data_IF_115089216509
#
_entry.id   IF_115089216509
#
_cell.length_a   1.000
_cell.length_b   1.000
_cell.length_c   1.000
_cell.angle_alpha   90.00
_cell.angle_beta   90.00
_cell.angle_gamma   90.00
#
_symmetry.space_group_name_H-M   'P 1'
#
loop_
_entity.id
_entity.type
_entity.pdbx_description
1 polymer ?
#
# COMPACT_ATOMS: atom_id res chain seq x y z
N UNK A 1 5.21 -16.69 -9.92
CA UNK A 1 4.47 -16.86 -9.38
C UNK A 1 3.32 -18.00 -10.44
N UNK A 2 3.49 -17.69 -11.78
CA UNK A 2 3.46 -18.47 -12.84
C UNK A 2 3.47 -20.14 -12.75
N UNK A 3 4.17 -20.62 -12.31
CA UNK A 3 4.52 -22.09 -11.92
C UNK A 3 4.03 -22.43 -10.38
N UNK A 4 2.83 -21.65 -10.30
CA UNK A 4 2.36 -22.69 -8.64
C UNK A 4 1.71 -23.68 -9.42
N UNK A 5 1.87 -25.26 -8.43
CA UNK A 5 0.99 -25.91 -8.48
C UNK A 5 -0.55 -26.13 -8.15
N UNK A 6 -0.43 -25.77 -6.50
CA UNK A 6 -1.28 -25.07 -5.50
C UNK A 6 -1.19 -24.10 -4.79
N UNK A 7 -0.46 -23.92 -4.14
CA UNK A 7 -0.39 -22.30 -3.32
C UNK A 7 1.04 -21.97 -3.17
N UNK A 8 1.45 -20.76 -3.76
CA UNK A 8 2.63 -20.61 -3.47
C UNK A 8 3.44 -19.39 -2.65
N UNK A 9 3.82 -19.27 -2.01
CA UNK A 9 4.26 -17.89 -1.01
C UNK A 9 5.13 -16.98 -0.99
N UNK A 10 5.51 -16.01 -0.79
CA UNK A 10 7.05 -15.11 -0.86
C UNK A 10 6.68 -13.90 0.31
N UNK A 11 7.43 -13.41 0.37
CA UNK A 11 7.65 -12.02 0.93
C UNK A 11 7.40 -10.98 0.56
N UNK A 12 6.59 -10.06 1.26
CA UNK A 12 5.71 -9.05 1.10
C UNK A 12 6.43 -7.95 1.94
N UNK A 13 6.97 -6.89 1.30
CA UNK A 13 7.55 -5.55 2.00
C UNK A 13 6.51 -4.68 2.40
N UNK A 14 6.77 -3.79 3.55
CA UNK A 14 6.25 -2.26 4.04
C UNK A 14 4.46 -3.16 4.60
N UNK A 15 4.99 -4.04 4.92
CA UNK A 15 3.56 -4.74 5.37
C UNK A 15 3.33 -3.95 7.17
N UNK A 16 2.34 -3.58 7.60
CA UNK A 16 2.25 -3.71 9.47
C UNK A 16 2.96 -2.42 9.89
N UNK A 17 3.09 -2.30 10.45
CA UNK A 17 4.37 -1.91 11.69
C UNK A 17 5.50 -2.88 11.47
N UNK A 18 5.67 -4.24 11.19
CA UNK A 18 6.80 -4.83 10.91
C UNK A 18 7.89 -4.74 9.88
N UNK A 19 7.06 -3.62 8.76
CA UNK A 19 8.17 -3.76 7.42
C UNK A 19 8.19 -4.85 6.96
N UNK A 20 7.94 -6.18 7.12
CA UNK A 20 7.95 -7.37 6.61
C UNK A 20 6.61 -8.13 6.91
N UNK A 21 6.31 -8.71 6.25
CA UNK A 21 5.50 -10.39 6.04
C UNK A 21 5.97 -11.52 5.30
N UNK A 22 6.31 -12.28 6.08
CA UNK A 22 7.12 -13.74 5.60
C UNK A 22 6.79 -14.75 6.11
N UNK A 23 6.49 -16.26 5.39
CA UNK A 23 7.11 -17.36 5.66
C UNK A 23 8.38 -17.55 6.26
N UNK A 24 8.81 -18.21 7.32
CA UNK A 24 10.07 -18.75 7.76
C UNK A 24 10.75 -19.84 7.26
N UNK A 25 11.66 -19.90 6.72
CA UNK A 25 12.18 -20.96 6.07
C UNK A 25 13.91 -21.35 6.91
N UNK A 26 14.07 -22.44 7.18
CA UNK A 26 15.11 -23.08 7.63
C UNK A 26 15.30 -24.71 6.46
N UNK A 27 16.26 -24.50 6.02
CA UNK A 27 16.64 -25.61 5.08
C UNK A 27 15.71 -26.17 3.87
N UNK A 28 15.19 -24.92 3.18
CA UNK A 28 14.09 -24.79 2.32
C UNK A 28 12.07 -25.47 3.10
N UNK A 29 12.22 -25.73 4.35
CA UNK A 29 11.00 -25.99 5.24
C UNK A 29 10.34 -25.33 6.04
N UNK A 30 9.26 -24.74 6.53
CA UNK A 30 8.69 -23.55 6.89
C UNK A 30 8.60 -23.99 8.63
N UNK A 31 9.31 -22.99 9.20
CA UNK A 31 9.31 -23.23 10.78
C UNK A 31 8.36 -22.03 11.30
N UNK A 32 8.05 -21.65 10.94
CA UNK A 32 6.97 -20.48 11.41
C UNK A 32 6.95 -18.74 10.00
N UNK A 33 6.79 -18.11 10.92
CA UNK A 33 6.00 -16.89 10.45
C UNK A 33 6.50 -15.81 10.49
N UNK A 34 6.91 -14.72 10.21
CA UNK A 34 7.29 -13.11 10.19
C UNK A 34 6.22 -12.34 10.23
N UNK A 35 4.94 -12.00 11.07
CA UNK A 35 3.59 -10.49 10.20
C UNK A 35 3.68 -10.12 11.59
N UNK A 36 2.93 -9.11 11.40
CA UNK A 36 2.71 -7.83 12.68
C UNK A 36 1.79 -8.48 12.99
N UNK A 37 0.99 -9.29 12.38
CA UNK A 37 -0.43 -9.13 13.81
C UNK A 37 -0.46 -10.94 13.50
N UNK A 38 0.21 -11.66 14.03
CA UNK A 38 0.12 -13.26 14.25
C UNK A 38 -1.36 -14.07 14.38
N UNK A 39 -2.29 -13.00 15.95
CA UNK A 39 -2.94 -13.50 16.57
C UNK A 39 -4.18 -14.77 16.39
N UNK A 40 -3.44 -15.87 16.42
CA UNK A 40 -3.80 -16.75 16.57
C UNK A 40 -4.27 -17.61 15.07
N UNK A 41 -3.85 -16.87 13.99
CA UNK A 41 -3.94 -17.06 12.41
C UNK A 41 -2.78 -18.40 11.90
N UNK A 42 -3.59 -19.42 11.17
CA UNK A 42 -2.83 -20.70 11.08
C UNK A 42 -1.68 -19.61 9.72
N UNK A 43 -2.20 -18.99 9.14
CA UNK A 43 -2.21 -18.24 7.76
C UNK A 43 -1.17 -16.88 7.92
N UNK A 44 -0.76 -16.05 8.56
CA UNK A 44 -0.14 -14.98 9.47
C UNK A 44 0.37 -14.54 7.84
N UNK A 45 -0.03 -14.15 6.96
CA UNK A 45 0.76 -13.98 5.67
C UNK A 45 -0.35 -11.98 5.10
N UNK A 46 0.34 -11.27 4.15
CA UNK A 46 -0.88 -10.02 3.74
C UNK A 46 -1.27 -10.81 2.09
N UNK A 47 -2.08 -10.14 1.54
CA UNK A 47 -2.93 -10.58 0.77
C UNK A 47 -2.06 -10.62 -0.39
N UNK A 48 -0.90 -9.75 -0.44
CA UNK A 48 0.01 -9.69 -1.86
C UNK A 48 0.95 -10.64 -1.55
N UNK A 49 1.12 -11.87 -0.38
CA UNK A 49 2.28 -12.41 -0.34
C UNK A 49 2.01 -14.12 -1.31
N UNK A 50 0.65 -14.26 -1.68
CA UNK A 50 0.01 -15.40 -2.50
C UNK A 50 -0.18 -15.50 -3.35
N UNK A 51 -0.63 -16.83 -3.91
CA UNK A 51 -0.82 -17.41 -5.38
C UNK A 51 -1.55 -18.71 -4.96
N UNK A 52 -2.77 -18.68 -5.56
CA UNK A 52 -3.47 -19.70 -5.62
C UNK A 52 -3.81 -20.26 -7.11
N UNK A 53 -3.26 -21.86 -7.40
CA UNK A 53 -3.29 -22.34 -8.43
C UNK A 53 -5.01 -22.57 -8.85
N UNK A 54 -5.31 -21.93 -10.16
CA UNK A 54 -6.80 -22.19 -10.24
C UNK A 54 -7.57 -23.44 -10.66
N UNK A 55 -6.90 -24.43 -11.18
CA UNK A 55 -7.51 -25.71 -11.10
C UNK A 55 -7.71 -26.50 -9.76
N UNK A 56 -6.77 -26.05 -8.84
CA UNK A 56 -6.75 -26.60 -7.52
C UNK A 56 -7.72 -25.75 -6.74
N UNK A 57 -7.92 -24.71 -6.92
CA UNK A 57 -9.14 -23.63 -6.11
C UNK A 57 -10.26 -24.49 -6.40
N UNK A 58 -10.96 -24.49 -7.90
CA UNK A 58 -11.49 -25.31 -7.88
C UNK A 58 -12.56 -26.68 -7.65
N UNK A 59 -11.20 -27.53 -7.90
CA UNK A 59 -11.34 -29.03 -7.08
C UNK A 59 -11.67 -28.62 -5.85
N UNK A 60 -11.53 -27.66 -4.71
CA UNK A 60 -12.10 -27.45 -3.26
C UNK A 60 -13.29 -26.89 -3.86
N UNK A 61 -14.47 -27.30 -3.68
CA UNK A 61 -15.76 -26.63 -4.04
C UNK A 61 -15.86 -26.17 -2.97
N UNK A 62 -16.40 -24.79 -3.05
CA UNK A 62 -17.15 -23.76 -1.92
C UNK A 62 -16.27 -22.92 -1.21
N UNK A 63 -15.30 -22.12 -1.66
CA UNK A 63 -14.30 -21.73 -1.24
C UNK A 63 -14.80 -20.16 -1.53
N UNK A 64 -15.11 -19.31 -0.90
CA UNK A 64 -15.44 -17.70 -0.78
C UNK A 64 -14.52 -17.40 -0.03
N UNK A 65 -13.93 -15.91 -0.14
CA UNK A 65 -12.87 -15.20 0.94
C UNK A 65 -13.99 -14.72 1.92
N UNK A 66 -13.82 -15.01 2.82
CA UNK A 66 -14.69 -14.50 3.89
C UNK A 66 -14.92 -12.92 4.55
N UNK A 67 -15.49 -12.36 4.01
CA UNK A 67 -15.72 -10.92 5.32
C UNK A 67 -15.68 -10.38 6.45
N UNK A 68 -14.28 -10.83 6.90
CA UNK A 68 -13.96 -11.00 8.96
C UNK A 68 -12.93 -10.38 8.84
N UNK A 69 -12.74 -9.02 9.44
CA UNK A 69 -11.48 -8.11 9.37
C UNK A 69 -10.27 -8.97 9.87
N UNK A 70 -9.61 -8.81 9.13
CA UNK A 70 -8.18 -9.33 9.91
C UNK A 70 -7.36 -10.65 9.48
N UNK A 71 -8.84 -11.39 9.23
CA UNK A 71 -9.33 -13.01 8.88
C UNK A 71 -9.65 -13.23 7.83
N UNK A 72 -9.26 -12.73 6.52
CA UNK A 72 -9.76 -13.32 4.99
C UNK A 72 -8.61 -13.86 4.96
N UNK A 73 -7.39 -13.61 4.91
CA UNK A 73 -6.22 -14.60 3.95
C UNK A 73 -6.65 -15.68 4.45
N UNK A 74 -6.09 -16.00 6.17
CA UNK A 74 -6.37 -17.02 6.75
C UNK A 74 -7.15 -17.69 7.01
N UNK A 75 -8.68 -16.90 6.68
CA UNK A 75 -10.06 -17.96 6.45
C UNK A 75 -10.04 -19.02 5.38
N UNK A 76 -10.06 -17.79 4.11
CA UNK A 76 -9.78 -18.17 2.71
C UNK A 76 -8.46 -19.42 2.66
N UNK A 77 -7.62 -19.10 3.21
CA UNK A 77 -6.09 -20.65 2.90
C UNK A 77 -6.57 -21.64 3.93
N UNK A 78 -7.47 -21.56 5.05
CA UNK A 78 -7.70 -22.49 5.53
C UNK A 78 -9.00 -23.40 4.75
N UNK A 79 -10.01 -22.52 3.92
CA UNK A 79 -11.31 -22.96 3.52
C UNK A 79 -10.53 -24.00 2.13
N UNK A 80 -9.23 -23.55 1.79
CA UNK A 80 -8.98 -23.83 0.65
C UNK A 80 -8.11 -25.28 1.03
N UNK A 81 -8.02 -25.63 2.31
CA UNK A 81 -7.94 -26.67 2.95
C UNK A 81 -6.20 -27.09 2.83
N UNK A 82 -5.17 -26.12 2.35
CA UNK A 82 -3.92 -27.10 1.76
C UNK A 82 -3.24 -26.96 3.28
N UNK A 83 -2.62 -28.10 3.36
CA UNK A 83 -1.36 -27.91 4.30
C UNK A 83 0.04 -27.50 4.12
N UNK A 84 0.46 -27.18 5.18
CA UNK A 84 1.97 -26.64 5.16
C UNK A 84 3.09 -27.15 4.35
N UNK A 85 3.05 -28.72 4.10
CA UNK A 85 3.69 -29.23 3.47
C UNK A 85 3.54 -29.42 2.10
N UNK A 86 2.24 -28.67 1.56
CA UNK A 86 2.17 -28.29 0.15
C UNK A 86 2.41 -26.87 -0.41
N UNK A 87 2.88 -26.20 0.53
CA UNK A 87 3.28 -24.75 0.40
C UNK A 87 4.51 -24.59 -0.39
N UNK A 88 4.07 -24.39 -1.26
CA UNK A 88 5.23 -23.68 -2.78
C UNK A 88 6.24 -22.56 -2.18
N UNK A 89 7.44 -22.12 -1.51
CA UNK A 89 7.94 -20.89 -1.19
C UNK A 89 8.74 -20.91 -2.56
N UNK A 90 8.80 -19.21 -2.83
CA UNK A 90 9.16 -18.33 -3.81
C UNK A 90 10.04 -17.72 -3.49
N UNK A 91 10.76 -16.67 -4.46
CA UNK A 91 11.59 -15.52 -4.08
C UNK A 91 12.58 -15.98 -3.50
N UNK A 92 13.34 -17.21 -4.35
CA UNK A 92 14.69 -17.41 -3.39
C UNK A 92 14.94 -17.88 -2.09
N UNK A 93 13.59 -19.00 -1.63
CA UNK A 93 13.75 -19.30 -0.54
C UNK A 93 13.01 -18.63 0.82
N UNK A 94 12.34 -17.63 -0.43
CA UNK A 94 11.74 -16.28 0.67
C UNK A 94 12.82 -15.41 1.21
N UNK A 95 14.11 -15.18 0.68
CA UNK A 95 14.96 -14.79 1.03
C UNK A 95 15.24 -13.41 0.05
N UNK A 96 13.69 -12.77 -1.08
CA UNK A 96 14.06 -11.74 -1.84
C UNK A 96 12.49 -11.44 -1.52
N UNK A 97 11.69 -10.00 -1.80
CA UNK A 97 11.26 -9.21 -1.50
C UNK A 97 11.15 -8.67 -3.13
N UNK A 98 9.96 -9.15 -3.91
CA UNK A 98 9.31 -8.42 -5.25
C UNK A 98 8.12 -7.73 -5.03
N UNK A 99 7.47 -7.62 -4.13
CA UNK A 99 6.30 -6.85 -3.02
C UNK A 99 6.05 -6.15 -2.34
N UNK A 100 5.64 -4.69 -2.42
CA UNK A 100 5.59 -3.87 -1.50
C UNK A 100 4.13 -3.64 -0.92
N UNK A 101 3.80 -3.01 0.27
CA UNK A 101 2.14 -2.99 0.82
C UNK A 101 1.94 -1.65 0.56
N UNK A 102 1.99 -0.61 -0.25
CA UNK A 102 2.37 0.54 -0.25
C UNK A 102 0.83 1.25 0.00
N UNK A 103 1.24 2.37 0.66
CA UNK A 103 -0.30 3.22 0.41
C UNK A 103 -0.09 4.33 0.19
N UNK A 104 -0.97 5.16 -0.41
CA UNK A 104 -1.08 6.28 -1.11
C UNK A 104 -1.65 7.34 0.39
N UNK A 105 -0.73 8.40 0.66
CA UNK A 105 -1.13 8.97 1.52
C UNK A 105 -1.99 10.10 1.09
N UNK A 106 -3.49 10.82 1.48
CA UNK A 106 -3.66 12.18 1.01
C UNK A 106 -2.78 13.32 0.96
N UNK A 107 -2.65 13.46 0.34
CA UNK A 107 -1.30 15.19 -0.21
C UNK A 107 -2.17 16.05 0.82
N UNK A 108 -0.96 16.83 1.43
CA UNK A 108 -1.71 17.81 2.34
C UNK A 108 -2.26 19.43 1.10
N UNK A 109 -3.31 19.89 1.74
CA UNK A 109 -3.93 20.42 0.84
C UNK A 109 -2.78 21.71 0.20
N UNK A 110 -3.03 21.52 -1.21
CA UNK A 110 -1.65 22.74 -1.97
C UNK A 110 -2.45 23.76 -1.80
N UNK A 111 -1.54 24.97 -1.64
CA UNK A 111 -2.10 26.37 -1.31
C UNK A 111 -2.25 26.94 -3.40
N UNK A 112 -2.77 27.06 -3.60
CA UNK A 112 -3.25 27.57 -4.93
C UNK A 112 -2.76 28.52 -5.36
N UNK A 113 -2.04 29.47 -4.32
CA UNK A 113 -1.38 30.69 -4.70
C UNK A 113 -0.08 30.13 -4.54
N UNK A 114 0.89 30.69 -6.05
CA UNK A 114 2.38 30.92 -6.09
C UNK A 114 2.52 32.09 -5.81
N UNK A 115 3.34 32.30 -4.40
CA UNK A 115 3.29 33.69 -3.89
C UNK A 115 4.46 34.20 -4.39
N UNK A 116 5.48 33.92 -5.30
CA UNK A 116 6.68 34.75 -6.10
C UNK A 116 6.54 35.25 -6.94
N UNK A 117 6.31 37.12 -6.64
CA UNK A 117 6.23 37.82 -6.95
C UNK A 117 6.72 38.07 -8.88
N UNK A 118 8.29 37.12 -8.61
CA UNK A 118 9.50 37.25 -9.85
C UNK A 118 8.70 36.62 -10.65
N UNK A 119 8.17 35.90 -11.10
CA UNK A 119 7.11 34.89 -11.83
C UNK A 119 5.91 35.42 -12.57
N UNK A 120 5.19 36.94 -12.06
CA UNK A 120 4.00 37.64 -12.33
C UNK A 120 4.06 37.91 -13.65
N UNK A 121 5.01 37.81 -14.87
CA UNK A 121 5.39 38.10 -15.98
C UNK A 121 4.90 36.79 -16.54
N UNK A 122 5.05 35.83 -16.15
CA UNK A 122 5.45 34.31 -17.00
C UNK A 122 4.28 33.38 -17.05
N UNK A 123 4.69 32.20 -17.34
CA UNK A 123 3.55 31.26 -17.84
C UNK A 123 3.09 31.00 -16.26
N UNK A 124 3.28 30.86 -15.39
CA UNK A 124 3.30 30.25 -14.08
C UNK A 124 1.89 30.58 -13.50
N UNK A 125 1.46 32.04 -13.81
CA UNK A 125 -0.20 32.87 -13.71
C UNK A 125 -0.51 32.36 -14.32
N UNK A 126 -1.08 31.57 -15.43
CA UNK A 126 -1.38 31.26 -16.65
C UNK A 126 -2.02 29.89 -16.04
N UNK A 127 -0.53 29.18 -15.41
CA UNK A 127 -1.05 27.41 -15.07
C UNK A 127 -1.24 27.54 -13.63
N UNK A 128 -1.34 28.61 -12.40
CA UNK A 128 -1.99 28.84 -11.25
C UNK A 128 -3.89 28.45 -11.93
N UNK A 129 -4.08 29.32 -12.73
CA UNK A 129 -5.89 29.06 -12.92
C UNK A 129 -6.29 28.06 -13.34
N UNK A 130 -4.95 27.01 -14.36
CA UNK A 130 -5.69 25.86 -14.37
C UNK A 130 -5.34 24.95 -13.71
N UNK A 131 -5.10 24.84 -12.64
CA UNK A 131 -4.70 24.17 -11.37
C UNK A 131 -6.21 23.27 -10.76
N UNK A 132 -6.49 22.58 -11.52
CA UNK A 132 -8.03 21.69 -10.74
C UNK A 132 -7.86 20.94 -9.35
N UNK A 133 -7.47 22.06 -8.23
CA UNK A 133 -7.88 21.67 -6.73
C UNK A 133 -9.73 22.24 -6.60
N UNK A 134 -10.12 21.80 -5.55
CA UNK A 134 -11.40 22.05 -4.69
C UNK A 134 -11.99 23.50 -5.37
N UNK A 135 -13.22 23.35 -5.44
CA UNK A 135 -13.34 25.11 -6.44
C UNK A 135 -13.11 26.16 -5.76
N UNK A 136 -12.26 27.32 -6.37
CA UNK A 136 -12.50 28.54 -5.88
C UNK A 136 -13.95 29.59 -5.48
N UNK A 137 -13.95 29.38 -4.01
CA UNK A 137 -14.93 30.39 -3.53
C UNK A 137 -14.76 32.17 -3.54
N UNK A 138 -15.24 32.80 -3.45
CA UNK A 138 -15.19 34.20 -3.49
C UNK A 138 -14.57 34.85 -1.99
N UNK A 139 -14.64 34.26 -1.12
CA UNK A 139 -14.27 33.99 -0.06
C UNK A 139 -13.22 33.76 0.53
N UNK A 140 -12.31 32.90 0.04
CA UNK A 140 -10.85 32.39 -0.28
C UNK A 140 -10.24 33.14 -1.50
N UNK A 141 -10.04 33.78 -2.11
CA UNK A 141 -9.51 34.17 -3.32
C UNK A 141 -8.70 35.65 -2.89
N UNK A 142 -9.64 36.53 -2.51
CA UNK A 142 -8.49 38.07 -2.32
C UNK A 142 -8.21 37.77 -0.65
N UNK A 143 -8.44 37.76 0.20
CA UNK A 143 -8.11 37.53 1.27
C UNK A 143 -6.66 36.39 1.40
N UNK A 144 -6.08 35.87 0.57
CA UNK A 144 -4.81 35.07 0.94
C UNK A 144 -3.87 35.87 0.42
N UNK A 145 -4.08 36.04 -0.66
CA UNK A 145 -2.97 36.94 -1.50
C UNK A 145 -2.70 38.07 -1.22
N UNK A 146 -3.34 39.28 -0.96
CA UNK A 146 -2.71 40.15 -0.52
C UNK A 146 -2.25 40.44 0.80
N UNK A 147 -2.93 39.79 2.00
CA UNK A 147 -1.83 39.26 2.98
C UNK A 147 -0.59 38.63 3.21
N UNK A 148 -0.93 37.26 2.40
CA UNK A 148 0.25 36.59 2.17
C UNK A 148 1.66 37.23 2.21
N UNK A 149 1.48 37.70 0.82
CA UNK A 149 2.26 38.81 0.28
C UNK A 149 2.88 39.69 1.22
N UNK A 150 1.76 40.19 1.98
CA UNK A 150 2.74 41.61 2.82
C UNK A 150 3.45 40.79 3.64
N UNK A 151 2.93 39.41 4.31
CA UNK A 151 3.78 38.85 5.31
C UNK A 151 5.23 38.49 4.97
N UNK A 152 5.30 38.13 3.59
CA UNK A 152 6.44 37.49 2.90
C UNK A 152 7.71 38.36 2.60
N UNK A 153 6.71 39.72 2.51
CA UNK A 153 8.15 41.09 2.27
C UNK A 153 8.30 41.41 3.49
N UNK A 154 7.74 41.37 4.80
CA UNK A 154 7.95 41.77 6.36
C UNK A 154 8.94 40.75 6.62
N UNK A 155 9.03 39.45 5.79
CA UNK A 155 9.66 38.27 6.50
C UNK A 155 11.41 38.53 5.96
N UNK A 156 11.68 38.95 4.78
CA UNK A 156 12.56 39.31 3.90
C UNK A 156 13.29 40.58 4.92
N UNK A 157 12.91 41.59 5.61
CA UNK A 157 13.40 42.24 5.99
C UNK A 157 13.37 42.46 7.35
N UNK A 158 14.16 41.55 7.76
CA UNK A 158 14.22 41.48 8.89
C UNK A 158 16.08 40.53 9.34
#
# INVERSE_FOLDING_TARGET
MRYTQRVSMWPVGLVTGLALSTPVLKDGHLVGWYDGFIYGRKFPVDMAGFAVNVDYWRAVSEVEMPFKTSYEEDGFLRAIGISFSELEFKANDCTEIYVWHTRTSKAPKAKRTIFEPAFDDSNIRILQNSMLIEPLTEANANKNYSSEVSKMMTLKTS
#
